data_IF_386200780007
#
_entry.id   IF_386200780007
#
_cell.length_a   1.000
_cell.length_b   1.000
_cell.length_c   1.000
_cell.angle_alpha   90.00
_cell.angle_beta   90.00
_cell.angle_gamma   90.00
#
_symmetry.space_group_name_H-M   'P 1'
#
loop_
_entity.id
_entity.type
_entity.pdbx_description
1 polymer ?
#
# COMPACT_ATOMS: atom_id res chain seq x y z
N UNK A 1 3.63 -27.83 1.79
CA UNK A 1 4.37 -26.82 2.34
C UNK A 1 5.52 -26.07 0.98
N UNK A 2 6.04 -26.92 0.17
CA UNK A 2 7.08 -26.71 -0.94
C UNK A 2 6.83 -25.53 -1.26
N UNK A 3 5.34 -26.52 -1.97
CA UNK A 3 4.59 -25.59 -3.35
C UNK A 3 3.80 -24.32 -2.95
N UNK A 4 3.70 -24.04 -1.79
CA UNK A 4 3.53 -22.65 -1.28
C UNK A 4 4.04 -21.23 -0.60
N UNK A 5 5.48 -22.09 -0.08
CA UNK A 5 6.67 -21.16 -0.51
C UNK A 5 7.35 -20.86 -2.04
N UNK A 6 7.00 -21.72 -3.31
CA UNK A 6 7.02 -21.22 -4.17
C UNK A 6 6.54 -20.38 -5.04
N UNK A 7 4.82 -20.85 -4.38
CA UNK A 7 3.80 -19.86 -5.11
C UNK A 7 3.96 -18.11 -4.53
N UNK A 8 4.66 -18.23 -3.17
CA UNK A 8 4.73 -17.03 -2.91
C UNK A 8 5.93 -16.51 -3.13
N UNK A 9 6.63 -16.76 -3.38
CA UNK A 9 7.73 -16.74 -3.77
C UNK A 9 7.72 -16.28 -5.77
N UNK A 10 7.01 -16.65 -6.14
CA UNK A 10 7.01 -16.49 -7.56
C UNK A 10 5.53 -15.16 -7.78
N UNK A 11 4.63 -15.11 -6.85
CA UNK A 11 3.50 -14.08 -6.20
C UNK A 11 4.60 -12.57 -6.17
N UNK A 12 4.92 -12.86 -5.09
CA UNK A 12 6.40 -11.73 -4.72
C UNK A 12 6.77 -11.18 -5.66
N UNK A 13 7.58 -11.79 -6.31
CA UNK A 13 8.69 -11.34 -7.85
C UNK A 13 7.60 -10.89 -8.82
N UNK A 14 6.28 -11.31 -8.82
CA UNK A 14 5.54 -10.65 -10.30
C UNK A 14 5.27 -9.75 -9.59
N UNK A 15 4.65 -9.01 -8.21
CA UNK A 15 4.29 -7.96 -7.72
C UNK A 15 5.50 -7.25 -7.57
N UNK A 16 6.80 -7.50 -7.15
CA UNK A 16 7.76 -6.50 -7.02
C UNK A 16 8.45 -5.89 -8.43
N UNK A 17 7.98 -6.92 -9.72
CA UNK A 17 8.45 -6.27 -10.88
C UNK A 17 7.48 -5.52 -11.41
N UNK A 18 6.46 -5.96 -11.15
CA UNK A 18 5.29 -4.92 -11.78
C UNK A 18 5.42 -3.31 -10.98
N UNK A 19 5.52 -3.22 -9.73
CA UNK A 19 5.58 -2.33 -9.10
C UNK A 19 6.82 -1.96 -9.63
N UNK A 20 7.82 -1.93 -9.84
CA UNK A 20 8.87 -1.68 -10.42
C UNK A 20 8.79 -0.84 -11.58
N UNK A 21 7.63 -1.51 -12.69
CA UNK A 21 7.59 -0.70 -13.85
C UNK A 21 6.52 -0.18 -13.85
N UNK A 22 5.78 0.09 -12.84
CA UNK A 22 4.85 0.48 -12.50
C UNK A 22 5.18 2.45 -12.02
N UNK A 23 6.22 2.43 -11.07
CA UNK A 23 6.42 3.63 -10.60
C UNK A 23 7.65 4.04 -11.14
N UNK A 24 8.36 3.31 -12.01
CA UNK A 24 9.70 3.86 -12.64
C UNK A 24 9.29 4.34 -14.33
N UNK A 25 7.90 3.35 -15.10
CA UNK A 25 8.33 3.73 -16.50
C UNK A 25 6.60 3.79 -16.96
N UNK A 26 5.72 4.08 -15.77
CA UNK A 26 4.41 5.05 -16.17
C UNK A 26 4.30 6.50 -15.35
N UNK A 27 2.77 6.67 -15.79
CA UNK A 27 2.74 7.93 -14.96
C UNK A 27 2.24 7.95 -13.46
N UNK A 28 1.72 6.42 -13.54
CA UNK A 28 1.45 6.16 -12.19
C UNK A 28 2.43 6.19 -10.78
N UNK A 29 3.76 6.16 -10.69
CA UNK A 29 4.60 6.37 -9.74
C UNK A 29 4.88 7.76 -8.84
N UNK A 30 4.00 8.92 -10.23
CA UNK A 30 4.19 10.29 -9.68
C UNK A 30 2.67 10.92 -9.56
N UNK A 31 1.80 10.11 -9.53
CA UNK A 31 -0.12 10.63 -10.27
C UNK A 31 -0.09 10.99 -8.67
N UNK A 32 -0.52 12.49 -8.61
CA UNK A 32 -0.95 13.33 -7.28
C UNK A 32 0.64 14.04 -6.87
N UNK A 33 1.45 13.50 -7.47
CA UNK A 33 2.89 14.58 -6.63
C UNK A 33 3.16 15.56 -7.38
N UNK A 34 3.74 16.57 -6.33
CA UNK A 34 3.65 18.34 -7.54
C UNK A 34 5.04 18.75 -7.20
N UNK A 35 5.36 19.43 -7.83
CA UNK A 35 6.97 20.28 -7.40
C UNK A 35 6.74 21.17 -6.26
N UNK A 36 7.49 21.68 -5.54
CA UNK A 36 7.00 22.58 -4.78
C UNK A 36 7.48 23.65 -5.49
N UNK A 37 6.45 25.16 -5.44
CA UNK A 37 6.99 26.24 -6.10
C UNK A 37 8.44 26.97 -5.95
N UNK A 38 8.84 27.25 -4.86
CA UNK A 38 10.21 27.66 -4.40
C UNK A 38 10.87 26.02 -3.26
N UNK A 39 11.37 25.65 -4.17
CA UNK A 39 12.40 24.53 -3.30
C UNK A 39 12.89 24.66 -2.17
N UNK A 40 14.04 25.86 -2.86
CA UNK A 40 14.77 26.21 -1.77
C UNK A 40 14.61 26.74 -0.29
N UNK A 41 13.80 27.96 -0.63
CA UNK A 41 13.39 28.50 0.21
C UNK A 41 12.33 27.68 1.53
N UNK A 42 11.48 26.64 0.71
CA UNK A 42 10.91 25.77 1.79
C UNK A 42 11.80 24.53 2.03
N UNK A 43 13.18 23.74 1.46
CA UNK A 43 13.72 23.27 2.21
C UNK A 43 14.29 24.22 3.46
N UNK A 44 15.31 25.13 3.15
CA UNK A 44 15.56 25.94 4.24
C UNK A 44 14.43 26.39 5.06
N UNK A 45 13.11 26.53 4.90
CA UNK A 45 12.42 26.92 6.12
C UNK A 45 12.05 25.39 6.96
N UNK A 46 12.47 24.38 6.28
CA UNK A 46 11.94 23.28 7.04
C UNK A 46 13.06 22.51 7.96
N UNK A 47 14.18 22.82 8.04
CA UNK A 47 15.63 23.00 8.22
C UNK A 47 16.09 23.94 9.43
N UNK A 48 15.38 24.48 9.52
CA UNK A 48 15.65 26.13 10.72
C UNK A 48 14.13 25.11 11.57
N UNK A 49 12.39 24.59 10.81
CA UNK A 49 11.35 24.82 11.77
C UNK A 49 11.28 23.45 12.46
N UNK A 50 12.09 22.36 11.73
CA UNK A 50 11.65 20.87 11.70
C UNK A 50 13.10 19.94 11.83
N UNK A 51 13.74 20.05 12.98
CA UNK A 51 15.28 19.43 13.37
C UNK A 51 15.36 18.44 13.69
N UNK A 52 14.25 17.70 13.50
CA UNK A 52 14.30 15.52 13.26
C UNK A 52 13.58 15.19 12.34
N UNK A 53 13.97 14.19 12.18
CA UNK A 53 13.33 13.36 11.78
C UNK A 53 11.97 12.48 12.26
N UNK A 54 10.82 12.73 11.37
CA UNK A 54 9.61 12.21 12.19
C UNK A 54 8.48 12.63 11.23
N UNK A 55 6.98 12.34 11.81
CA UNK A 55 5.88 12.45 11.32
C UNK A 55 5.41 14.17 12.00
N UNK A 56 4.92 15.06 11.42
CA UNK A 56 4.06 16.16 12.04
C UNK A 56 2.97 16.27 11.12
N UNK A 57 2.22 16.59 12.35
CA UNK A 57 0.33 17.02 11.79
C UNK A 57 0.13 18.40 12.10
N UNK A 58 -0.47 19.45 11.38
CA UNK A 58 -0.13 20.87 11.29
C UNK A 58 -1.65 20.88 11.35
N UNK A 59 -2.25 22.22 11.99
CA UNK A 59 -1.71 23.05 13.32
C UNK A 59 -2.23 21.75 14.59
N UNK A 60 -1.41 21.66 15.32
CA UNK A 60 -1.60 21.32 16.41
C UNK A 60 -1.92 21.58 17.89
N UNK A 61 -1.75 22.86 18.09
CA UNK A 61 -1.43 23.74 19.04
C UNK A 61 -3.67 24.04 19.40
N UNK A 62 -3.70 23.22 20.92
CA UNK A 62 -5.03 23.37 21.06
C UNK A 62 -5.87 21.98 20.81
N UNK A 63 -4.97 21.48 19.74
CA UNK A 63 -5.50 19.57 19.28
C UNK A 63 -6.21 19.04 20.44
N UNK A 64 -5.30 19.11 21.31
CA UNK A 64 -5.54 17.97 22.41
C UNK A 64 -6.15 18.89 23.71
N UNK A 65 -6.84 20.14 23.66
CA UNK A 65 -6.84 20.82 25.05
C UNK A 65 -8.04 20.65 25.73
N UNK A 66 -7.99 20.47 27.30
CA UNK A 66 -9.18 20.57 27.49
C UNK A 66 -10.30 21.59 27.96
N UNK A 67 -9.65 22.85 27.12
CA UNK A 67 -10.10 24.07 26.80
C UNK A 67 -11.06 24.37 25.59
N UNK A 68 -11.99 25.10 26.09
CA UNK A 68 -13.19 25.06 24.65
C UNK A 68 -12.65 26.23 24.05
N UNK A 69 -12.23 27.00 24.43
CA UNK A 69 -11.25 28.44 23.80
C UNK A 69 -10.35 28.26 22.51
N UNK A 70 -9.29 27.33 23.09
CA UNK A 70 -8.43 26.91 22.77
C UNK A 70 -8.54 25.52 21.79
N UNK A 71 -9.50 24.33 21.81
CA UNK A 71 -10.18 23.71 20.75
C UNK A 71 -11.20 24.43 19.80
N UNK A 72 -11.72 25.92 19.99
CA UNK A 72 -12.12 26.85 19.31
C UNK A 72 -11.02 27.01 18.04
N UNK A 73 -10.14 28.13 18.89
CA UNK A 73 -9.49 28.80 18.33
C UNK A 73 -8.50 27.56 17.26
N UNK A 74 -8.40 26.94 17.76
CA UNK A 74 -7.75 24.92 16.69
C UNK A 74 -8.65 24.76 15.86
N UNK A 75 -9.88 24.40 15.89
CA UNK A 75 -11.22 24.87 14.84
C UNK A 75 -10.84 25.56 13.64
N UNK A 76 -10.81 26.85 14.22
CA UNK A 76 -10.68 27.99 13.29
C UNK A 76 -9.02 27.44 12.46
N UNK A 77 -7.79 27.47 13.20
CA UNK A 77 -6.99 27.67 12.29
C UNK A 77 -6.93 26.38 11.90
N UNK A 78 -7.73 24.81 11.46
CA UNK A 78 -7.71 24.20 10.43
C UNK A 78 -8.23 24.60 9.20
N UNK A 79 -9.81 24.93 9.77
CA UNK A 79 -10.84 25.83 8.77
C UNK A 79 -9.62 26.93 7.84
N UNK A 80 -9.37 27.27 8.28
CA UNK A 80 -8.40 28.93 7.43
C UNK A 80 -7.08 27.96 6.45
N UNK A 81 -6.29 26.87 7.16
CA UNK A 81 -5.52 26.51 6.81
C UNK A 81 -4.14 26.87 6.79
N UNK A 82 -2.87 27.04 6.34
CA UNK A 82 -2.89 25.60 6.09
C UNK A 82 -3.03 24.53 7.17
N UNK A 83 -3.08 23.44 6.97
CA UNK A 83 -3.14 22.06 7.60
C UNK A 83 -2.87 21.07 6.71
N UNK A 84 -1.91 20.15 7.23
CA UNK A 84 -1.82 18.77 6.79
C UNK A 84 -0.68 17.64 7.93
N UNK A 85 -0.35 16.51 7.07
CA UNK A 85 0.58 15.95 7.32
C UNK A 85 1.92 15.50 6.67
N UNK A 86 2.89 15.80 7.33
CA UNK A 86 4.24 16.27 6.91
C UNK A 86 5.27 14.75 7.60
N UNK A 87 5.65 14.17 6.38
CA UNK A 87 6.62 13.14 6.49
C UNK A 87 8.03 13.53 6.11
N UNK A 88 8.42 13.73 7.41
CA UNK A 88 9.72 14.40 7.59
C UNK A 88 11.41 13.68 7.48
N UNK A 89 12.25 13.74 6.70
CA UNK A 89 13.60 13.11 7.41
C UNK A 89 14.84 14.16 7.05
N UNK A 90 15.01 14.88 8.68
CA UNK A 90 16.22 15.20 8.23
C UNK A 90 17.26 15.33 8.08
N UNK A 91 17.84 14.03 7.89
CA UNK A 91 19.14 13.36 7.59
C UNK A 91 19.26 13.18 6.13
N UNK A 92 19.59 13.33 4.96
CA UNK A 92 19.70 12.52 4.05
C UNK A 92 19.54 11.48 3.97
N UNK A 93 19.31 10.26 2.32
CA UNK A 93 18.90 8.76 2.19
C UNK A 93 19.36 9.15 0.96
N UNK A 94 19.97 7.78 1.00
CA UNK A 94 20.30 6.70 -0.32
C UNK A 94 19.16 6.64 -1.06
N UNK A 95 18.86 7.14 -2.26
CA UNK A 95 18.08 7.07 -3.25
C UNK A 95 17.89 5.35 -3.74
N UNK A 96 16.69 4.55 -3.77
CA UNK A 96 16.85 3.02 -3.61
C UNK A 96 17.56 2.60 -3.25
N UNK A 97 17.96 2.63 -1.92
CA UNK A 97 18.90 2.04 -1.09
C UNK A 97 18.73 0.50 -1.51
N UNK A 98 19.94 -0.86 -1.58
CA UNK A 98 19.63 -1.90 -1.51
C UNK A 98 18.86 -2.25 -0.73
N UNK A 99 18.96 -1.72 0.91
CA UNK A 99 18.22 -2.66 1.94
C UNK A 99 16.46 -2.01 1.54
N UNK A 100 15.63 -1.04 0.94
CA UNK A 100 14.70 -0.63 0.25
C UNK A 100 14.12 -1.86 -0.47
N UNK A 101 14.98 -1.94 -1.62
CA UNK A 101 14.93 -2.91 -1.92
C UNK A 101 14.20 -4.66 -1.67
N UNK A 102 15.04 -4.74 -0.53
CA UNK A 102 15.22 -6.41 -0.35
C UNK A 102 13.66 -6.16 1.05
N UNK A 103 13.43 -5.01 1.49
CA UNK A 103 12.46 -5.11 1.82
C UNK A 103 11.26 -5.10 1.50
N UNK A 104 11.33 -4.34 0.36
CA UNK A 104 10.06 -4.34 -0.36
C UNK A 104 9.21 -5.69 -1.37
N UNK A 105 10.85 -5.82 -1.51
CA UNK A 105 11.12 -7.72 -2.36
C UNK A 105 10.14 -8.73 -1.06
N UNK A 106 10.78 -8.49 0.37
CA UNK A 106 10.62 -9.68 1.58
C UNK A 106 9.26 -9.20 1.86
N UNK A 107 8.44 -8.19 1.88
CA UNK A 107 7.08 -7.68 2.13
C UNK A 107 6.32 -8.48 1.09
N UNK A 108 6.60 -7.64 -0.35
CA UNK A 108 5.88 -8.78 -1.15
C UNK A 108 5.91 -10.25 -1.21
N UNK A 109 6.69 -11.17 -1.04
CA UNK A 109 6.92 -12.52 -1.28
C UNK A 109 5.82 -12.85 0.08
N UNK A 110 5.88 -12.19 1.41
CA UNK A 110 5.51 -12.43 2.31
C UNK A 110 3.74 -12.18 2.33
N UNK A 111 3.14 -10.91 1.73
CA UNK A 111 2.08 -11.03 1.08
C UNK A 111 1.35 -12.36 0.31
N UNK A 112 2.03 -12.48 -1.04
CA UNK A 112 1.81 -13.31 -1.44
C UNK A 112 1.84 -14.69 -1.54
N UNK A 113 3.01 -15.05 -0.04
CA UNK A 113 2.58 -16.50 0.68
C UNK A 113 1.71 -16.23 1.74
N UNK A 114 1.16 -15.35 1.66
CA UNK A 114 -0.13 -15.15 2.79
C UNK A 114 -1.29 -15.57 1.78
N UNK A 115 -1.39 -15.32 0.90
CA UNK A 115 -2.24 -15.11 -0.56
C UNK A 115 -2.68 -16.49 -1.12
N UNK A 116 -1.49 -17.16 -0.81
CA UNK A 116 -0.91 -18.47 -1.23
C UNK A 116 -1.70 -19.45 -0.27
N UNK A 117 -1.96 -19.06 1.00
CA UNK A 117 -2.31 -19.82 2.12
C UNK A 117 -3.77 -19.56 2.27
N UNK A 118 -4.16 -18.60 1.94
CA UNK A 118 -5.78 -18.49 2.04
C UNK A 118 -6.20 -18.91 0.53
N UNK A 119 -5.51 -18.98 -0.55
CA UNK A 119 -6.30 -19.53 -1.69
C UNK A 119 -6.02 -21.10 -1.30
N UNK A 120 -5.40 -22.04 -1.40
CA UNK A 120 -5.67 -23.28 -1.02
C UNK A 120 -5.95 -23.56 -0.18
N UNK A 121 -7.38 -22.86 0.46
CA UNK A 121 -8.53 -23.16 0.83
C UNK A 121 -9.54 -23.47 -0.12
N UNK A 122 -9.17 -22.70 -0.92
CA UNK A 122 -10.45 -22.32 -1.93
C UNK A 122 -9.98 -23.35 -2.67
N UNK A 123 -11.28 -24.20 -3.65
CA UNK A 123 -11.68 -24.82 -4.71
C UNK A 123 -11.81 -23.99 -6.48
N UNK A 124 -11.21 -24.58 -7.27
CA UNK A 124 -11.44 -24.19 -8.71
C UNK A 124 -10.50 -22.70 -8.95
N UNK A 125 -9.70 -22.46 -10.31
CA UNK A 125 -8.61 -21.54 -10.35
C UNK A 125 -9.53 -20.17 -10.49
N UNK A 126 -10.34 -20.12 -11.04
CA UNK A 126 -11.00 -18.67 -11.08
C UNK A 126 -11.09 -18.16 -9.83
N UNK A 127 -12.02 -18.72 -9.10
CA UNK A 127 -12.07 -18.46 -7.70
C UNK A 127 -11.04 -18.10 -6.78
N UNK A 128 -9.69 -18.81 -7.07
CA UNK A 128 -8.66 -18.24 -6.26
C UNK A 128 -8.15 -16.98 -7.00
N UNK A 129 -8.18 -16.88 -8.11
CA UNK A 129 -7.50 -15.63 -8.97
C UNK A 129 -8.22 -14.80 -8.15
N UNK A 130 -9.52 -14.73 -8.21
CA UNK A 130 -10.33 -13.59 -7.61
C UNK A 130 -10.81 -13.23 -6.17
N UNK A 131 -9.74 -14.29 -5.10
CA UNK A 131 -9.81 -14.35 -3.89
C UNK A 131 -8.31 -13.04 -3.69
N UNK A 132 -7.74 -13.74 -5.00
CA UNK A 132 -6.08 -12.82 -4.67
C UNK A 132 -6.63 -11.46 -5.40
N UNK A 133 -7.54 -11.08 -5.67
CA UNK A 133 -7.69 -9.84 -5.94
C UNK A 133 -8.67 -8.96 -5.04
N UNK A 134 -9.64 -9.86 -4.78
CA UNK A 134 -10.26 -9.26 -3.42
C UNK A 134 -9.59 -8.65 -2.14
N UNK A 135 -8.38 -9.84 -1.48
CA UNK A 135 -7.46 -9.54 -0.92
C UNK A 135 -6.58 -7.98 -1.36
N UNK A 136 -6.16 -7.88 -2.05
CA UNK A 136 -5.52 -6.35 -2.32
C UNK A 136 -7.18 -5.30 -2.75
N UNK A 137 -7.87 -5.39 -3.51
CA UNK A 137 -9.05 -4.81 -3.15
C UNK A 137 -9.28 -4.24 -1.60
N UNK A 138 -9.53 -5.36 -0.78
CA UNK A 138 -10.04 -5.40 0.94
C UNK A 138 -9.00 -4.57 1.51
N UNK A 139 -7.41 -4.48 1.48
CA UNK A 139 -5.87 -3.93 1.55
C UNK A 139 -6.51 -2.34 1.23
N UNK A 140 -6.69 -2.55 -0.20
CA UNK A 140 -6.85 -0.70 -0.36
C UNK A 140 -7.85 -0.13 0.15
N UNK A 141 -8.99 -0.94 0.69
CA UNK A 141 -10.25 -0.08 1.30
C UNK A 141 -9.81 -0.05 2.75
N UNK A 142 -9.23 -0.63 3.19
CA UNK A 142 -8.85 -0.78 4.79
C UNK A 142 -7.91 0.58 5.20
N UNK A 143 -6.53 0.46 4.13
CA UNK A 143 -5.58 1.58 4.46
C UNK A 143 -5.99 2.90 3.73
N UNK A 144 -5.73 2.44 2.06
CA UNK A 144 -5.80 3.41 1.56
C UNK A 144 -6.43 4.64 1.54
N UNK A 145 -7.78 4.36 1.39
CA UNK A 145 -9.05 5.43 1.78
C UNK A 145 -8.82 5.96 2.96
N UNK A 146 -8.30 5.42 4.04
CA UNK A 146 -8.22 6.15 4.99
C UNK A 146 -7.35 7.22 5.09
N UNK A 147 -6.11 6.75 4.17
CA UNK A 147 -5.38 8.52 3.74
C UNK A 147 -5.62 8.91 3.13
N UNK A 148 -6.47 8.81 2.67
CA UNK A 148 -7.73 9.58 1.30
C UNK A 148 -8.02 11.09 1.72
N UNK A 149 -9.12 9.99 3.15
CA UNK A 149 -9.83 9.98 4.37
C UNK A 149 -9.62 11.62 5.28
N UNK A 150 -8.53 10.72 5.84
CA UNK A 150 -7.97 11.36 7.47
C UNK A 150 -6.48 12.43 6.72
N UNK A 151 -6.28 12.32 5.78
CA UNK A 151 -4.63 12.73 5.88
C UNK A 151 -4.72 13.42 4.25
N UNK A 152 -5.48 13.37 3.79
CA UNK A 152 -5.70 14.24 2.48
C UNK A 152 -4.83 14.10 1.66
N UNK A 153 -4.18 12.63 1.45
CA UNK A 153 -3.68 12.26 0.23
C UNK A 153 -4.33 12.24 -1.37
N UNK A 154 -3.93 13.23 -2.57
CA UNK A 154 -4.60 13.30 -3.15
C UNK A 154 -5.36 12.13 -4.39
N UNK A 155 -6.71 12.11 -4.68
CA UNK A 155 -7.38 11.49 -5.52
C UNK A 155 -6.66 10.72 -6.36
N UNK A 156 -5.62 11.76 -7.18
CA UNK A 156 -5.14 10.90 -8.33
C UNK A 156 -4.11 10.11 -7.96
N UNK A 157 -3.42 10.25 -7.00
CA UNK A 157 -2.46 9.19 -6.08
C UNK A 157 -3.26 7.79 -6.16
N UNK A 158 -4.52 8.03 -5.20
CA UNK A 158 -5.43 7.11 -4.33
C UNK A 158 -5.50 6.00 -5.63
N UNK A 159 -6.11 6.71 -6.64
CA UNK A 159 -6.31 6.02 -8.17
C UNK A 159 -5.57 5.53 -8.63
N UNK A 160 -4.30 6.22 -8.69
CA UNK A 160 -2.76 5.56 -9.24
C UNK A 160 -2.33 4.26 -8.48
N UNK A 161 -2.70 3.85 -7.02
CA UNK A 161 -2.31 3.00 -5.69
C UNK A 161 -3.46 1.71 -6.36
N UNK A 162 -4.64 2.59 -6.51
CA UNK A 162 -5.88 0.76 -6.78
C UNK A 162 -5.97 0.61 -8.50
N UNK A 163 -4.81 1.15 -9.19
CA UNK A 163 -4.52 0.63 -10.41
C UNK A 163 -3.61 -0.39 -10.54
N UNK A 164 -2.46 0.18 -9.34
CA UNK A 164 -1.10 -0.51 -9.56
C UNK A 164 -1.58 -1.90 -8.41
N UNK A 165 -1.64 -1.82 -7.64
CA UNK A 165 -1.97 -3.20 -6.68
C UNK A 165 -3.15 -3.70 -7.46
N UNK A 166 -4.12 -3.48 -8.08
CA UNK A 166 -4.86 -4.50 -8.32
C UNK A 166 -4.65 -4.81 -9.75
N UNK A 167 -3.83 -4.34 -10.38
CA UNK A 167 -2.75 -5.19 -11.73
C UNK A 167 -2.25 -6.14 -11.25
N UNK A 168 -0.97 -5.57 -10.20
CA UNK A 168 -0.38 -6.37 -9.60
C UNK A 168 -0.54 -7.77 -9.06
N UNK A 169 -1.25 -7.82 -7.89
CA UNK A 169 -2.06 -8.74 -7.49
C UNK A 169 -3.04 -9.71 -8.50
N UNK A 170 -3.55 -9.15 -9.52
CA UNK A 170 -4.34 -10.01 -10.79
C UNK A 170 -2.90 -10.55 -10.93
N UNK A 171 -2.11 -10.06 -11.58
CA UNK A 171 -0.79 -11.18 -12.44
C UNK A 171 -0.65 -12.26 -11.49
N UNK A 172 0.17 -11.57 -10.04
CA UNK A 172 0.86 -12.60 -9.18
C UNK A 172 -0.49 -13.09 -8.99
N UNK A 173 -2.25 -12.85 -9.04
CA UNK A 173 -3.35 -13.89 -8.66
C UNK A 173 -3.36 -15.52 -9.63
N UNK A 174 -3.13 -14.99 -11.11
CA UNK A 174 -2.94 -16.02 -11.91
C UNK A 174 -2.03 -16.72 -11.62
N UNK A 175 -0.42 -16.41 -11.01
CA UNK A 175 0.88 -17.16 -10.75
C UNK A 175 0.00 -18.61 -9.74
N UNK A 176 -0.20 -17.53 -8.63
CA UNK A 176 -0.78 -18.25 -7.41
C UNK A 176 -1.73 -19.28 -7.29
N UNK A 177 -2.59 -18.80 -7.63
CA UNK A 177 -3.70 -19.82 -8.20
C UNK A 177 -2.85 -21.14 -8.98
N UNK A 178 -2.27 -20.84 -9.56
CA UNK A 178 -1.96 -22.29 -10.80
C UNK A 178 -0.80 -23.02 -9.54
N UNK A 179 -0.29 -22.35 -8.55
CA UNK A 179 1.04 -22.98 -7.80
C UNK A 179 0.60 -23.52 -6.82
N UNK A 180 -0.47 -23.03 -6.16
CA UNK A 180 -1.29 -23.60 -5.01
C UNK A 180 -1.50 -24.79 -5.07
N UNK A 181 -1.24 -25.63 -4.56
CA UNK A 181 -2.14 -27.16 -4.42
C UNK A 181 -3.84 -26.79 -4.25
N UNK A 182 -4.24 -27.97 -4.96
CA UNK A 182 -5.98 -27.46 -5.07
C UNK A 182 -6.29 -28.57 -3.63
N UNK A 183 -7.36 -27.51 -3.20
CA UNK A 183 -8.17 -28.76 -2.35
C UNK A 183 -9.30 -29.43 -2.96
N UNK A 184 -8.77 -31.30 -2.74
CA UNK A 184 -9.07 -32.11 -3.15
C UNK A 184 -10.70 -32.30 -2.77
N UNK A 185 -11.47 -32.02 -4.10
CA UNK A 185 -12.80 -32.53 -4.14
C UNK A 185 -13.08 -33.71 -4.03
N UNK A 186 -13.61 -34.14 -2.79
CA UNK A 186 -13.81 -35.59 -2.78
C UNK A 186 -14.64 -35.84 -4.25
N UNK A 187 -13.90 -36.95 -4.81
CA UNK A 187 -14.35 -37.71 -6.23
C UNK A 187 -15.60 -38.27 -6.00
N UNK A 188 -16.54 -37.39 -6.84
CA UNK A 188 -17.80 -37.92 -7.01
C UNK A 188 -18.26 -39.32 -7.55
N UNK A 189 -17.01 -40.20 -7.52
CA UNK A 189 -16.64 -41.78 -7.50
C UNK A 189 -17.77 -42.43 -6.61
N UNK A 190 -17.94 -41.91 -5.59
CA UNK A 190 -19.03 -42.28 -4.60
C UNK A 190 -20.44 -42.28 -4.51
N UNK A 191 -20.67 -41.41 -5.98
CA UNK A 191 -22.13 -41.62 -6.13
C UNK A 191 -22.72 -42.58 -7.72
N UNK A 192 -21.65 -42.66 -7.78
CA UNK A 192 -21.98 -43.73 -9.20
C UNK A 192 -21.54 -45.10 -9.20
N UNK A 193 -21.85 -45.63 -7.72
CA UNK A 193 -21.67 -46.62 -7.23
C UNK A 193 -23.04 -47.32 -6.45
N UNK A 194 -23.71 -46.84 -6.27
CA UNK A 194 -24.94 -46.65 -5.76
C UNK A 194 -25.87 -46.65 -6.32
#
# INVERSE_FOLDING_TARGET
MGKLLVAGLVGGLIVFAWGAIAHMATPLGTAGMSNLPDEGATIEGLRVSVPKTGMYIFPTEGMTSKNEAQQKAWTEKIRRGPSGLLLYRAEGMEPMSPRMLVVEFVSNVLAAFVAALVVSMIAGYSHRVLAVLLLSIFGFCSLSLSYWNWFNFPTAYIGAELLTESIGWLLAGLAIARLTPGRNQPSNRAAAAA
#
